data_IF_661707457726
#
_entry.id   IF_661707457726
#
_cell.length_a   1.000
_cell.length_b   1.000
_cell.length_c   1.000
_cell.angle_alpha   90.00
_cell.angle_beta   90.00
_cell.angle_gamma   90.00
#
_symmetry.space_group_name_H-M   'P 1'
#
loop_
_entity.id
_entity.type
_entity.pdbx_description
1 polymer ?
#
# COMPACT_ATOMS: atom_id res chain seq x y z
N UNK A 1 15.59 17.83 22.75
CA UNK A 1 15.63 17.06 21.52
C UNK A 1 16.70 15.41 21.48
N UNK A 2 17.62 15.51 22.10
CA UNK A 2 18.77 14.37 22.17
C UNK A 2 18.34 13.41 23.08
N UNK A 3 17.25 13.07 23.67
CA UNK A 3 16.78 12.22 24.62
C UNK A 3 15.96 10.96 23.37
N UNK A 4 15.67 11.32 22.53
CA UNK A 4 14.44 10.22 21.91
C UNK A 4 15.71 9.69 20.98
N UNK A 5 16.70 10.35 20.23
CA UNK A 5 17.76 9.13 19.75
C UNK A 5 18.26 8.07 20.03
N UNK A 6 18.89 8.27 21.17
CA UNK A 6 19.40 7.61 22.17
C UNK A 6 18.62 6.23 22.45
N UNK A 7 17.17 6.20 22.38
CA UNK A 7 16.47 5.21 22.83
C UNK A 7 16.25 4.05 21.72
N UNK A 8 16.50 4.68 20.68
CA UNK A 8 15.85 3.97 19.11
C UNK A 8 17.27 3.39 18.61
N UNK A 9 18.60 4.06 19.09
CA UNK A 9 19.85 3.36 18.90
C UNK A 9 19.83 2.43 19.93
N UNK A 10 19.47 2.21 20.92
CA UNK A 10 19.79 1.49 21.90
C UNK A 10 18.76 0.22 21.71
N UNK A 11 17.70 0.21 21.28
CA UNK A 11 16.50 -0.71 21.04
C UNK A 11 17.56 -1.55 19.54
N UNK A 12 17.65 -0.57 18.55
CA UNK A 12 18.78 -1.46 17.47
C UNK A 12 19.71 -2.23 17.97
N UNK A 13 20.58 -1.53 19.00
CA UNK A 13 21.55 -2.11 19.76
C UNK A 13 20.98 -3.61 19.88
N UNK A 14 20.11 -3.62 20.98
CA UNK A 14 19.83 -4.67 22.26
C UNK A 14 18.97 -5.89 21.04
N UNK A 15 18.27 -5.50 19.91
CA UNK A 15 18.08 -6.47 18.88
C UNK A 15 19.12 -7.28 17.86
N UNK A 16 19.91 -6.46 17.99
CA UNK A 16 21.89 -7.28 17.49
C UNK A 16 22.15 -7.84 18.23
N UNK A 17 21.84 -7.53 19.22
CA UNK A 17 22.65 -8.59 20.67
C UNK A 17 21.98 -9.46 20.87
N UNK A 18 20.68 -9.57 20.95
CA UNK A 18 19.43 -10.55 20.97
C UNK A 18 19.89 -11.83 20.08
N UNK A 19 19.83 -11.24 19.00
CA UNK A 19 20.09 -11.99 17.48
C UNK A 19 21.42 -12.73 17.51
N UNK A 20 22.57 -11.98 17.93
CA UNK A 20 23.69 -12.41 18.11
C UNK A 20 23.78 -13.72 18.90
N UNK A 21 23.11 -13.32 20.47
CA UNK A 21 23.18 -14.30 21.29
C UNK A 21 22.07 -15.48 21.17
N UNK A 22 21.48 -15.11 20.56
CA UNK A 22 20.23 -16.66 20.01
C UNK A 22 21.19 -17.18 18.92
N UNK A 23 22.34 -16.95 18.03
CA UNK A 23 23.17 -17.55 17.31
C UNK A 23 23.86 -17.82 17.76
N UNK A 24 24.60 -17.40 18.82
CA UNK A 24 25.76 -18.13 19.68
C UNK A 24 25.07 -18.82 20.53
N UNK A 25 23.85 -18.96 21.12
CA UNK A 25 23.58 -20.10 22.34
C UNK A 25 23.39 -21.54 21.24
N UNK A 26 22.51 -21.38 20.01
CA UNK A 26 22.57 -22.18 19.11
C UNK A 26 23.90 -23.37 18.77
N UNK A 27 24.83 -22.44 18.83
CA UNK A 27 26.18 -22.60 17.77
C UNK A 27 26.83 -23.75 19.31
N UNK A 28 26.65 -23.36 20.42
CA UNK A 28 26.98 -23.75 21.71
C UNK A 28 26.28 -25.84 22.24
N UNK A 29 24.88 -25.82 21.13
CA UNK A 29 24.57 -27.40 21.79
C UNK A 29 24.91 -27.77 20.69
N UNK A 30 25.58 -28.15 19.45
CA UNK A 30 25.55 -28.72 18.57
C UNK A 30 26.60 -29.59 18.37
N UNK A 31 27.69 -29.94 19.55
CA UNK A 31 28.85 -30.84 19.21
C UNK A 31 28.40 -32.27 20.09
N UNK A 32 28.11 -32.85 19.33
CA UNK A 32 28.10 -34.64 19.27
C UNK A 32 28.78 -35.18 18.39
N UNK A 33 29.35 -35.23 18.07
CA UNK A 33 30.29 -36.03 17.03
C UNK A 33 29.77 -37.57 17.03
N UNK A 34 28.51 -38.18 16.08
CA UNK A 34 28.86 -39.36 15.90
C UNK A 34 29.17 -39.70 14.97
N UNK A 35 30.43 -39.98 14.03
CA UNK A 35 30.79 -40.62 13.05
C UNK A 35 30.50 -41.72 12.87
N UNK A 36 29.12 -41.99 12.60
CA UNK A 36 28.91 -43.12 11.53
C UNK A 36 27.86 -42.33 10.62
N UNK A 37 28.57 -42.78 9.43
CA UNK A 37 27.91 -42.37 7.79
C UNK A 37 26.56 -43.36 7.91
N UNK A 38 25.26 -43.16 8.09
CA UNK A 38 24.06 -43.63 7.81
C UNK A 38 24.06 -43.98 6.76
N UNK A 39 23.97 -45.00 5.76
CA UNK A 39 23.66 -45.77 4.88
C UNK A 39 22.22 -45.06 4.61
N UNK A 40 21.44 -44.02 3.91
CA UNK A 40 20.01 -43.58 3.39
C UNK A 40 19.46 -45.08 3.22
N UNK A 41 18.55 -44.85 3.20
CA UNK A 41 17.06 -46.26 2.51
C UNK A 41 16.76 -45.22 1.33
N UNK A 42 16.39 -46.07 0.30
CA UNK A 42 16.01 -45.68 -0.97
C UNK A 42 14.38 -44.57 0.08
N UNK A 43 13.58 -44.95 0.48
CA UNK A 43 12.80 -43.89 1.14
C UNK A 43 13.18 -42.47 1.37
N UNK A 44 14.17 -42.51 2.25
CA UNK A 44 15.04 -41.07 3.08
C UNK A 44 15.33 -40.62 1.88
N UNK A 45 16.17 -41.41 0.61
CA UNK A 45 16.66 -40.48 -0.72
C UNK A 45 15.67 -40.02 -1.46
N UNK A 46 14.59 -40.20 -1.61
CA UNK A 46 12.92 -39.84 -2.41
C UNK A 46 12.67 -38.68 -1.44
N UNK A 47 12.69 -39.23 -0.07
CA UNK A 47 11.98 -37.84 0.48
C UNK A 47 13.32 -36.76 0.69
N UNK A 48 14.76 -36.74 0.45
CA UNK A 48 15.42 -35.75 0.68
C UNK A 48 15.39 -35.10 -1.37
N UNK A 49 15.07 -35.84 -1.73
CA UNK A 49 15.11 -35.35 -3.45
C UNK A 49 13.61 -34.37 -3.70
N UNK A 50 12.64 -34.79 -3.09
CA UNK A 50 11.18 -34.61 -3.02
C UNK A 50 11.15 -32.57 -2.21
N UNK A 51 11.97 -33.29 -0.96
CA UNK A 51 12.09 -31.54 -0.33
C UNK A 51 13.29 -30.20 -1.07
N UNK A 52 14.16 -30.98 -1.38
CA UNK A 52 14.98 -30.18 -2.23
C UNK A 52 14.64 -29.84 -3.45
N UNK A 53 13.68 -30.34 -3.90
CA UNK A 53 12.95 -30.09 -5.33
C UNK A 53 11.69 -29.16 -4.75
N UNK A 54 11.24 -29.03 -3.74
CA UNK A 54 9.96 -28.36 -2.81
C UNK A 54 10.75 -26.71 -2.74
N UNK A 55 11.93 -26.69 -2.21
CA UNK A 55 12.52 -25.48 -1.24
C UNK A 55 12.73 -25.32 -3.18
N UNK A 56 13.65 -25.57 -3.72
CA UNK A 56 14.18 -25.02 -5.07
C UNK A 56 13.22 -24.37 -5.98
N UNK A 57 11.99 -24.72 -5.91
CA UNK A 57 10.36 -23.60 -6.32
C UNK A 57 10.33 -22.81 -5.68
N UNK A 58 10.30 -22.90 -4.38
CA UNK A 58 9.89 -21.92 -3.18
C UNK A 58 11.04 -20.52 -3.31
N UNK A 59 12.13 -21.02 -3.91
CA UNK A 59 13.43 -20.29 -3.89
C UNK A 59 13.21 -19.50 -5.11
N UNK A 60 13.07 -20.18 -6.01
CA UNK A 60 12.19 -19.54 -7.59
C UNK A 60 11.34 -18.53 -7.46
N UNK A 61 10.40 -18.80 -6.64
CA UNK A 61 9.37 -18.08 -6.69
C UNK A 61 9.75 -16.81 -6.06
N UNK A 62 10.64 -16.95 -4.83
CA UNK A 62 10.94 -16.10 -4.23
C UNK A 62 11.79 -14.56 -4.88
N UNK A 63 12.84 -15.02 -5.90
CA UNK A 63 13.64 -14.80 -7.06
C UNK A 63 12.84 -14.26 -8.17
N UNK A 64 12.16 -14.48 -8.31
CA UNK A 64 10.34 -13.80 -9.08
C UNK A 64 10.01 -12.74 -8.62
N UNK A 65 9.44 -12.93 -7.22
CA UNK A 65 8.47 -11.71 -6.60
C UNK A 65 9.86 -10.72 -6.32
N UNK A 66 11.00 -10.65 -5.89
CA UNK A 66 12.06 -10.18 -6.13
C UNK A 66 12.68 -9.31 -7.51
N UNK A 67 12.34 -9.65 -8.11
CA UNK A 67 12.75 -9.03 -9.94
C UNK A 67 11.35 -8.37 -10.34
N UNK A 68 10.10 -8.95 -9.75
CA UNK A 68 8.96 -8.26 -10.15
C UNK A 68 8.90 -6.38 -9.37
N UNK A 69 9.59 -6.49 -7.88
CA UNK A 69 9.80 -5.97 -6.97
C UNK A 69 10.71 -4.33 -8.05
N UNK A 70 11.98 -5.21 -7.93
CA UNK A 70 12.75 -4.02 -8.69
C UNK A 70 12.70 -3.54 -9.90
N UNK A 71 11.78 -4.44 -10.97
CA UNK A 71 11.38 -4.03 -12.28
C UNK A 71 10.25 -2.53 -12.18
N UNK A 72 9.41 -2.97 -10.95
CA UNK A 72 8.48 -2.02 -10.99
C UNK A 72 8.83 -0.67 -10.27
N UNK A 73 10.06 -1.05 -9.26
CA UNK A 73 10.73 -0.13 -9.39
C UNK A 73 11.68 1.18 -10.31
N UNK A 74 12.17 0.07 -11.19
CA UNK A 74 12.55 0.76 -12.76
C UNK A 74 11.38 1.50 -13.50
N UNK A 75 10.17 0.96 -13.26
CA UNK A 75 8.99 1.60 -14.30
C UNK A 75 8.00 2.92 -13.22
N UNK A 76 7.99 3.16 -12.61
CA UNK A 76 7.56 3.73 -11.36
C UNK A 76 7.07 5.38 -12.54
N UNK A 77 7.72 5.67 -13.38
CA UNK A 77 7.29 6.57 -14.30
C UNK A 77 6.65 6.48 -15.49
N UNK A 78 5.90 5.11 -15.42
CA UNK A 78 5.36 4.91 -16.26
C UNK A 78 3.69 4.26 -15.77
N UNK A 79 3.79 4.27 -14.33
CA UNK A 79 2.65 3.79 -13.51
C UNK A 79 1.75 4.79 -12.59
N UNK A 80 0.67 5.45 -12.61
CA UNK A 80 -0.05 5.86 -11.72
C UNK A 80 -0.06 5.41 -10.43
N UNK A 81 -0.21 6.35 -9.35
CA UNK A 81 -0.02 5.56 -8.16
C UNK A 81 -1.03 4.64 -7.43
N UNK A 82 -2.36 4.74 -8.08
CA UNK A 82 -3.21 3.41 -7.61
C UNK A 82 -2.52 1.90 -8.13
N UNK A 83 -1.76 1.74 -9.43
CA UNK A 83 -0.53 0.66 -10.57
C UNK A 83 0.13 0.36 -9.40
N UNK A 84 0.96 1.45 -8.78
CA UNK A 84 1.96 1.13 -8.13
C UNK A 84 1.56 0.61 -6.51
N UNK A 85 0.61 0.85 -6.14
CA UNK A 85 0.48 0.68 -4.56
C UNK A 85 -0.23 -0.89 -4.97
N UNK A 86 -0.93 -1.10 -6.48
CA UNK A 86 -1.30 -2.19 -6.56
C UNK A 86 -0.28 -3.75 -7.05
N UNK A 87 0.20 -3.35 -7.82
CA UNK A 87 1.75 -3.88 -7.85
C UNK A 87 2.90 -4.60 -6.56
N UNK A 88 2.80 -3.29 -5.60
CA UNK A 88 3.36 -3.45 -4.15
C UNK A 88 2.61 -4.13 -3.38
N UNK A 89 1.32 -4.14 -3.25
CA UNK A 89 0.26 -5.53 -2.96
C UNK A 89 0.61 -6.87 -3.55
N UNK A 90 0.77 -6.64 -4.38
CA UNK A 90 0.88 -7.80 -5.38
C UNK A 90 1.94 -8.51 -4.78
N UNK A 91 2.99 -7.94 -4.45
CA UNK A 91 4.38 -8.50 -4.45
C UNK A 91 4.58 -8.87 -2.48
N UNK A 92 3.95 -8.10 -1.88
CA UNK A 92 3.43 -8.25 -0.29
C UNK A 92 3.26 -10.04 -0.26
N UNK A 93 2.02 -9.89 -0.82
CA UNK A 93 0.81 -11.33 -0.81
C UNK A 93 1.70 -12.38 -1.32
N UNK A 94 2.55 -12.21 -2.41
CA UNK A 94 2.92 -13.58 -3.31
C UNK A 94 4.46 -13.43 -2.29
N UNK A 95 4.87 -12.90 -1.86
CA UNK A 95 6.42 -13.01 -0.83
C UNK A 95 5.78 -13.40 0.69
N UNK A 96 4.42 -13.47 1.10
CA UNK A 96 3.73 -13.98 2.50
C UNK A 96 3.45 -15.63 1.99
N UNK A 97 3.16 -15.61 0.64
CA UNK A 97 2.36 -17.47 0.27
C UNK A 97 3.88 -18.14 0.37
N UNK A 98 4.86 -17.93 0.01
CA UNK A 98 6.14 -18.10 -0.06
C UNK A 98 6.39 -18.71 1.05
N UNK A 99 6.69 -17.86 2.38
CA UNK A 99 6.95 -17.93 3.70
C UNK A 99 5.82 -19.01 3.99
N UNK A 100 4.80 -18.80 3.80
CA UNK A 100 3.62 -19.46 4.70
C UNK A 100 4.07 -21.49 3.74
N UNK A 101 3.53 -21.37 2.59
CA UNK A 101 3.93 -22.78 1.74
C UNK A 101 5.81 -22.78 2.92
N UNK A 102 6.73 -22.00 2.70
CA UNK A 102 8.12 -22.67 3.65
C UNK A 102 7.50 -23.10 4.89
N UNK A 103 6.63 -22.81 5.36
CA UNK A 103 6.86 -23.49 7.13
C UNK A 103 5.97 -24.60 7.29
N UNK A 104 5.43 -24.54 5.64
CA UNK A 104 4.16 -26.16 5.97
C UNK A 104 5.29 -26.94 5.17
N UNK A 105 6.12 -26.82 4.82
CA UNK A 105 7.27 -27.74 4.73
C UNK A 105 7.66 -29.04 5.88
N UNK A 106 7.93 -30.17 5.67
CA UNK A 106 8.37 -30.73 6.53
C UNK A 106 9.86 -31.53 5.99
N UNK A 107 10.55 -30.35 6.91
CA UNK A 107 12.22 -31.02 6.39
C UNK A 107 12.71 -32.33 7.31
N UNK A 108 13.34 -33.51 5.77
CA UNK A 108 13.62 -34.13 7.02
C UNK A 108 14.79 -34.02 8.03
N UNK A 109 14.61 -34.41 9.03
CA UNK A 109 15.61 -34.53 10.29
C UNK A 109 17.04 -33.78 10.06
N UNK A 110 17.70 -34.08 9.32
CA UNK A 110 19.33 -33.74 8.97
C UNK A 110 18.89 -32.44 8.47
N UNK A 111 17.79 -31.57 8.17
CA UNK A 111 17.87 -30.46 7.43
C UNK A 111 17.43 -29.78 8.03
N UNK A 112 16.66 -29.42 9.07
CA UNK A 112 16.02 -29.12 10.09
C UNK A 112 16.46 -27.93 10.49
N UNK A 113 17.87 -27.96 10.78
CA UNK A 113 18.86 -26.17 10.97
C UNK A 113 18.67 -25.64 9.58
N UNK A 114 18.92 -26.62 8.22
CA UNK A 114 19.10 -25.54 7.38
C UNK A 114 17.75 -24.63 7.16
N UNK A 115 16.74 -25.86 7.25
CA UNK A 115 15.44 -25.48 6.73
C UNK A 115 15.07 -24.22 7.41
N UNK A 116 15.17 -23.75 9.41
CA UNK A 116 15.04 -22.70 9.89
C UNK A 116 15.45 -21.43 9.17
N UNK A 117 17.01 -21.75 8.33
CA UNK A 117 17.82 -20.71 7.92
C UNK A 117 17.12 -19.96 6.55
N UNK A 118 16.67 -21.44 5.91
CA UNK A 118 15.45 -20.83 4.63
C UNK A 118 14.35 -20.06 5.30
N UNK A 119 13.47 -20.51 5.88
CA UNK A 119 12.35 -19.74 7.03
C UNK A 119 12.67 -18.23 7.26
N UNK A 120 13.51 -18.14 8.17
CA UNK A 120 14.38 -16.74 7.89
C UNK A 120 14.49 -15.94 7.03
N UNK A 121 14.86 -16.53 6.05
CA UNK A 121 15.13 -16.34 4.65
C UNK A 121 13.88 -15.27 4.12
N UNK A 122 13.10 -16.28 3.73
CA UNK A 122 11.81 -15.51 3.54
C UNK A 122 11.02 -15.02 4.14
N UNK A 123 10.84 -14.89 5.47
CA UNK A 123 10.06 -13.94 6.16
C UNK A 123 10.92 -12.51 6.46
N UNK A 124 12.24 -12.84 6.22
CA UNK A 124 13.20 -11.01 6.34
C UNK A 124 12.67 -10.63 5.39
N UNK A 125 12.56 -11.14 3.87
CA UNK A 125 12.22 -10.96 2.58
C UNK A 125 10.74 -9.75 2.99
N UNK A 126 9.85 -11.21 3.10
CA UNK A 126 8.76 -10.62 3.21
C UNK A 126 8.45 -8.78 3.79
N UNK A 127 9.12 -9.07 5.54
CA UNK A 127 9.17 -7.84 6.03
C UNK A 127 9.24 -6.92 5.02
N UNK A 128 10.39 -7.01 4.69
CA UNK A 128 11.17 -5.86 4.02
C UNK A 128 10.35 -5.28 3.09
N UNK A 129 9.21 -6.15 2.37
CA UNK A 129 8.54 -5.97 1.29
C UNK A 129 7.02 -5.11 2.18
N UNK A 130 6.67 -5.51 3.35
CA UNK A 130 5.89 -4.71 4.14
C UNK A 130 6.36 -3.71 4.09
N UNK A 131 7.31 -3.57 4.98
CA UNK A 131 7.44 -2.20 5.18
C UNK A 131 8.52 -0.99 4.31
N UNK A 132 8.27 -1.68 3.29
CA UNK A 132 8.74 -0.72 2.05
C UNK A 132 7.75 0.33 1.29
N UNK A 133 6.53 -0.58 1.36
CA UNK A 133 4.95 -0.15 0.74
C UNK A 133 4.95 1.37 1.37
N UNK A 134 4.74 1.47 2.70
CA UNK A 134 3.98 2.59 3.71
C UNK A 134 5.33 3.49 3.95
N UNK A 135 6.84 3.05 3.67
CA UNK A 135 7.95 3.47 4.10
C UNK A 135 8.07 5.08 2.58
N UNK A 136 7.93 4.19 1.34
CA UNK A 136 7.83 4.39 0.42
C UNK A 136 6.46 5.93 -0.05
N UNK A 137 5.29 5.64 0.62
CA UNK A 137 4.14 6.32 0.32
C UNK A 137 4.40 8.08 1.24
N UNK A 138 4.62 7.62 2.11
CA UNK A 138 4.98 8.24 3.02
C UNK A 138 6.10 9.09 2.70
N UNK A 139 7.42 9.21 1.93
CA UNK A 139 8.21 9.54 1.45
C UNK A 139 7.82 10.47 -0.07
N UNK A 140 6.83 10.02 -0.46
CA UNK A 140 6.21 10.79 -1.66
C UNK A 140 5.24 11.36 -1.32
N UNK A 141 4.42 11.56 0.14
CA UNK A 141 3.68 12.73 0.52
C UNK A 141 4.43 14.37 1.58
N UNK A 142 5.67 13.67 1.46
CA UNK A 142 6.95 14.79 2.05
C UNK A 142 6.84 14.56 3.62
N UNK A 143 5.78 13.36 4.40
CA UNK A 143 5.71 13.33 5.49
C UNK A 143 7.05 12.45 6.47
N UNK A 144 7.70 13.62 7.02
CA UNK A 144 9.07 12.81 7.47
C UNK A 144 10.02 12.63 6.65
N UNK A 145 10.71 13.11 5.72
CA UNK A 145 11.49 12.69 4.36
C UNK A 145 12.80 11.78 5.45
N UNK A 146 12.81 11.87 6.26
CA UNK A 146 14.08 11.70 6.91
C UNK A 146 13.80 10.29 7.62
N UNK A 147 12.90 10.22 8.24
CA UNK A 147 12.45 9.11 8.38
C UNK A 147 11.84 7.95 7.71
N UNK A 148 11.47 8.31 6.57
CA UNK A 148 11.01 7.57 5.63
C UNK A 148 11.69 6.95 4.47
N UNK A 149 13.04 7.76 4.51
CA UNK A 149 15.08 7.48 4.00
C UNK A 149 14.64 6.41 5.01
N UNK A 150 15.14 6.82 6.33
CA UNK A 150 15.37 5.91 7.24
C UNK A 150 15.13 4.51 7.39
N UNK A 151 13.46 4.81 6.86
CA UNK A 151 12.91 3.03 6.65
C UNK A 151 13.01 2.63 5.80
N UNK A 152 13.33 3.11 4.65
CA UNK A 152 13.38 2.11 3.00
C UNK A 152 14.42 1.79 3.03
N UNK A 153 15.55 2.63 3.73
CA UNK A 153 17.33 1.99 3.62
C UNK A 153 17.51 0.96 4.59
N UNK A 154 16.48 0.72 5.55
CA UNK A 154 16.36 -0.27 6.12
C UNK A 154 15.66 -1.61 5.58
N UNK A 155 14.50 -1.34 4.99
CA UNK A 155 13.92 -2.19 3.66
C UNK A 155 15.07 -3.26 2.93
N UNK A 156 15.80 -2.29 2.56
CA UNK A 156 17.09 -2.81 1.87
C UNK A 156 17.98 -3.44 2.51
N UNK A 157 18.09 -2.87 3.58
CA UNK A 157 19.01 -3.71 4.62
C UNK A 157 18.82 -4.70 5.21
N UNK A 158 17.01 -5.30 5.56
CA UNK A 158 16.61 -6.84 5.34
C UNK A 158 16.86 -7.50 4.12
N UNK A 159 16.68 -7.12 2.47
CA UNK A 159 16.87 -7.85 2.21
C UNK A 159 18.30 -8.09 1.89
N UNK A 160 19.46 -7.03 2.10
CA UNK A 160 20.73 -7.56 1.92
C UNK A 160 21.15 -8.51 2.79
N UNK A 161 20.57 -8.88 3.98
CA UNK A 161 20.75 -9.75 5.39
C UNK A 161 20.13 -10.91 4.97
N UNK A 162 19.04 -10.84 4.30
CA UNK A 162 18.00 -12.41 3.53
C UNK A 162 19.28 -12.81 2.35
N UNK A 163 19.85 -12.46 1.47
CA UNK A 163 20.88 -12.78 0.51
C UNK A 163 22.10 -13.55 1.89
N UNK A 164 22.37 -12.88 2.77
CA UNK A 164 23.67 -13.32 3.40
C UNK A 164 23.32 -14.61 4.65
N UNK A 165 21.67 -14.46 4.74
CA UNK A 165 21.07 -15.55 5.54
C UNK A 165 20.99 -16.72 4.58
N UNK A 166 20.83 -16.81 3.42
CA UNK A 166 20.71 -17.62 2.15
C UNK A 166 21.97 -18.24 1.83
N UNK A 167 23.24 -17.34 2.08
CA UNK A 167 24.56 -18.32 1.80
C UNK A 167 24.54 -19.21 2.67
N UNK A 168 24.33 -18.58 4.32
CA UNK A 168 23.96 -19.63 5.27
C UNK A 168 22.89 -21.25 5.02
N UNK A 169 22.40 -20.79 4.64
CA UNK A 169 21.24 -21.83 4.34
C UNK A 169 22.32 -22.85 3.21
N UNK A 170 22.37 -22.67 2.28
CA UNK A 170 23.13 -23.20 1.48
C UNK A 170 24.52 -23.96 1.85
N UNK A 171 25.10 -23.30 2.58
CA UNK A 171 26.14 -24.18 3.36
C UNK A 171 25.45 -25.37 4.28
N UNK A 172 24.53 -25.11 5.51
CA UNK A 172 24.12 -25.79 6.07
C UNK A 172 23.33 -26.71 5.24
N UNK A 173 22.84 -26.88 4.53
CA UNK A 173 22.19 -27.77 3.58
C UNK A 173 23.51 -28.83 3.15
N UNK A 174 24.28 -28.01 2.19
CA UNK A 174 25.42 -28.95 1.69
C UNK A 174 26.37 -29.47 3.13
N UNK A 175 26.59 -29.06 3.67
CA UNK A 175 27.03 -29.79 4.98
C UNK A 175 26.81 -31.23 5.63
N UNK A 176 25.05 -30.80 5.73
CA UNK A 176 24.17 -32.04 6.04
C UNK A 176 24.05 -33.27 5.00
N UNK A 177 23.66 -32.67 3.44
CA UNK A 177 24.45 -33.71 2.57
C UNK A 177 25.57 -34.22 2.44
N UNK A 178 26.49 -33.47 2.65
CA UNK A 178 28.26 -34.29 2.56
C UNK A 178 27.96 -35.45 3.46
N UNK A 179 27.49 -35.37 4.95
CA UNK A 179 27.57 -35.69 6.16
C UNK A 179 26.87 -37.11 5.75
N UNK A 180 25.83 -37.30 4.73
CA UNK A 180 24.77 -38.42 4.29
C UNK A 180 25.36 -39.10 3.46
N UNK A 181 26.72 -38.49 2.75
CA UNK A 181 27.36 -39.12 1.50
C UNK A 181 26.85 -38.66 0.34
N UNK A 182 25.55 -37.41 0.04
CA UNK A 182 25.10 -36.90 -1.16
C UNK A 182 25.88 -36.03 -1.26
N UNK A 183 26.51 -36.45 -2.65
CA UNK A 183 27.70 -35.51 -3.50
C UNK A 183 26.93 -34.96 -3.95
N UNK A 184 27.14 -33.07 -4.49
CA UNK A 184 26.20 -32.01 -5.16
C UNK A 184 24.92 -32.01 -4.94
N UNK A 185 24.82 -31.86 -3.71
CA UNK A 185 23.51 -31.18 -3.29
C UNK A 185 23.35 -29.81 -3.38
N UNK A 186 22.90 -29.00 -4.22
CA UNK A 186 22.69 -27.79 -5.31
C UNK A 186 21.48 -27.24 -5.08
N UNK A 187 21.29 -25.99 -4.76
CA UNK A 187 20.10 -25.63 -4.63
C UNK A 187 20.41 -23.95 -5.77
N UNK A 188 19.64 -23.43 -6.84
CA UNK A 188 19.52 -21.95 -7.39
C UNK A 188 19.92 -21.50 -6.47
N UNK A 189 20.56 -19.76 -7.10
CA UNK A 189 21.29 -18.76 -6.42
C UNK A 189 20.29 -18.07 -6.40
N UNK A 190 20.40 -17.39 -5.31
CA UNK A 190 18.90 -16.23 -4.73
C UNK A 190 19.59 -14.73 -4.51
N UNK A 191 19.90 -13.92 -5.04
CA UNK A 191 20.56 -12.70 -4.31
C UNK A 191 19.88 -11.94 -4.93
N UNK A 192 18.82 -11.65 -4.18
CA UNK A 192 17.67 -10.10 -4.37
C UNK A 192 18.23 -8.47 -4.68
N UNK A 193 19.15 -8.03 -3.57
CA UNK A 193 19.53 -7.13 -3.48
C UNK A 193 21.04 -6.84 -4.23
N UNK A 194 20.15 -6.34 -5.59
CA UNK A 194 21.90 -7.05 -6.75
C UNK A 194 23.12 -5.38 -6.34
N UNK A 195 22.01 -3.99 -6.23
CA UNK A 195 22.45 -2.67 -5.77
C UNK A 195 23.17 -2.42 -4.57
N UNK A 196 23.95 -3.09 -3.90
CA UNK A 196 24.48 -2.97 -2.56
C UNK A 196 24.20 -1.64 -1.80
N UNK A 197 24.70 -0.80 -2.85
CA UNK A 197 24.12 1.07 -2.92
C UNK A 197 23.41 1.65 -2.00
N UNK A 198 22.06 0.64 -2.14
CA UNK A 198 21.00 1.24 -1.63
C UNK A 198 20.58 0.87 -0.09
N UNK A 199 21.92 0.44 0.35
CA UNK A 199 22.27 -0.28 1.58
C UNK A 199 22.30 1.13 2.64
N UNK A 200 22.91 2.37 1.72
CA UNK A 200 22.86 3.54 1.98
C UNK A 200 21.99 4.77 1.91
N UNK A 201 21.86 5.23 2.81
CA UNK A 201 20.94 6.23 3.10
C UNK A 201 20.61 7.47 1.71
N UNK A 202 22.09 8.36 1.56
CA UNK A 202 22.53 9.10 0.61
C UNK A 202 21.74 8.35 -1.10
N UNK A 203 22.10 7.31 -1.09
CA UNK A 203 21.71 6.48 -1.86
C UNK A 203 20.53 6.65 -2.14
N UNK A 204 19.22 5.98 -1.43
CA UNK A 204 17.63 6.06 -1.34
C UNK A 204 17.25 7.43 -1.04
N UNK A 205 18.04 8.43 -0.26
CA UNK A 205 17.71 9.47 -0.80
C UNK A 205 17.35 10.07 -3.09
N UNK A 206 18.63 9.59 -3.33
CA UNK A 206 18.88 9.61 -4.69
C UNK A 206 17.61 9.29 -5.45
N UNK A 207 17.15 7.88 -4.90
CA UNK A 207 16.32 7.17 -5.21
C UNK A 207 15.14 8.00 -5.09
N UNK A 208 14.33 8.17 -3.91
CA UNK A 208 13.09 8.72 -3.25
C UNK A 208 12.93 10.22 -4.28
N UNK A 209 13.94 10.83 -4.82
CA UNK A 209 14.23 12.12 -5.44
C UNK A 209 13.96 11.45 -6.53
N UNK A 210 14.29 10.75 -7.43
CA UNK A 210 14.04 10.28 -8.78
C UNK A 210 12.56 9.98 -9.01
N UNK A 211 11.80 9.22 -8.15
CA UNK A 211 10.39 8.86 -8.33
C UNK A 211 9.84 10.05 -8.21
N UNK A 212 10.02 10.67 -7.06
CA UNK A 212 9.18 12.06 -6.81
C UNK A 212 8.96 13.31 -7.86
N UNK A 213 10.17 13.19 -8.96
CA UNK A 213 10.15 13.79 -10.20
C UNK A 213 8.43 13.53 -10.78
N UNK A 214 8.22 12.13 -10.55
CA UNK A 214 6.62 11.55 -11.27
C UNK A 214 5.58 12.59 -11.31
N UNK A 215 5.18 13.54 -11.58
CA UNK A 215 3.97 13.65 -10.90
C UNK A 215 2.91 12.91 -10.52
N UNK A 216 2.70 11.42 -11.61
CA UNK A 216 1.72 10.48 -11.30
C UNK A 216 1.28 10.42 -10.01
N UNK A 217 2.87 9.91 -9.25
CA UNK A 217 2.78 9.12 -8.13
C UNK A 217 2.94 10.40 -7.24
N UNK A 218 2.58 11.75 -6.87
CA UNK A 218 2.32 12.51 -5.94
C UNK A 218 1.05 12.21 -5.86
N UNK A 219 0.67 12.18 -4.55
CA UNK A 219 -0.65 12.40 -3.71
C UNK A 219 -1.39 13.61 -4.71
N UNK A 220 -2.53 13.68 -5.24
CA UNK A 220 -3.38 14.60 -5.37
C UNK A 220 -4.81 14.08 -4.73
N UNK A 221 -5.05 15.31 -3.74
CA UNK A 221 -7.08 15.23 -3.77
C UNK A 221 -7.56 16.45 -3.97
N UNK A 222 -8.64 15.82 -4.10
CA UNK A 222 -9.62 17.32 -4.25
C UNK A 222 -11.20 16.25 -4.59
N UNK A 223 -12.12 17.07 -4.43
CA UNK A 223 -13.53 17.16 -4.95
C UNK A 223 -14.49 17.84 -5.73
N UNK A 224 -15.13 17.66 -7.01
CA UNK A 224 -15.75 18.40 -7.57
C UNK A 224 -16.79 18.10 -7.40
N UNK A 225 -17.88 19.51 -7.16
CA UNK A 225 -19.41 19.47 -7.84
C UNK A 225 -19.39 18.91 -9.71
N UNK A 226 -20.27 18.01 -10.16
CA UNK A 226 -20.15 18.14 -11.26
C UNK A 226 -21.17 18.90 -11.82
N UNK A 227 -20.98 20.07 -12.62
CA UNK A 227 -22.48 21.01 -12.78
C UNK A 227 -23.49 21.23 -13.24
N UNK A 228 -23.06 20.18 -14.85
CA UNK A 228 -24.47 19.45 -15.56
C UNK A 228 -25.05 18.31 -15.12
N UNK A 229 -24.77 18.15 -13.72
CA UNK A 229 -25.55 16.64 -13.10
C UNK A 229 -26.35 17.12 -12.47
N UNK A 230 -26.55 18.38 -12.04
CA UNK A 230 -27.88 18.85 -10.97
C UNK A 230 -29.37 18.84 -11.85
N UNK A 231 -30.39 17.67 -11.15
CA UNK A 231 -31.48 17.48 -10.89
C UNK A 231 -32.56 18.16 -9.90
N UNK A 232 -33.50 18.67 -10.21
CA UNK A 232 -34.57 19.14 -9.44
C UNK A 232 -35.70 18.20 -9.51
N UNK A 233 -36.41 18.11 -8.55
CA UNK A 233 -37.88 17.25 -8.09
C UNK A 233 -38.02 18.45 -6.95
N UNK A 234 -39.16 19.43 -8.09
CA UNK A 234 -40.53 19.47 -9.04
C UNK A 234 -39.07 19.67 -10.01
N UNK A 235 -39.49 18.86 -11.29
CA UNK A 235 -38.48 18.89 -12.73
C UNK A 235 -38.85 20.42 -13.16
N UNK A 236 -37.41 21.02 -13.83
CA UNK A 236 -37.24 21.92 -14.34
C UNK A 236 -38.21 22.21 -15.66
N UNK A 237 -39.25 23.15 -16.02
CA UNK A 237 -40.17 22.49 -17.49
C UNK A 237 -39.48 23.57 -18.32
N UNK A 238 -38.70 24.89 -18.07
CA UNK A 238 -38.02 25.41 -18.89
C UNK A 238 -36.92 26.70 -18.25
N UNK A 239 -36.47 27.49 -18.66
CA UNK A 239 -35.54 28.41 -18.40
C UNK A 239 -36.20 30.11 -19.15
N UNK A 240 -36.17 31.02 -18.30
CA UNK A 240 -36.34 32.14 -18.16
C UNK A 240 -35.35 33.00 -17.68
N UNK A 241 -34.39 33.76 -18.63
CA UNK A 241 -32.95 34.53 -18.19
C UNK A 241 -32.29 33.48 -17.54
N UNK A 242 -31.86 33.99 -16.46
CA UNK A 242 -30.84 33.44 -15.82
C UNK A 242 -31.56 32.01 -14.70
N UNK A 243 -32.79 32.15 -14.68
CA UNK A 243 -33.87 31.51 -13.71
C UNK A 243 -33.97 30.41 -14.49
N UNK A 244 -33.96 28.93 -13.95
CA UNK A 244 -34.53 27.76 -13.88
C UNK A 244 -35.89 27.63 -13.55
N UNK A 245 -36.82 27.03 -14.35
CA UNK A 245 -38.28 27.36 -14.05
C UNK A 245 -38.89 25.95 -13.76
N UNK A 246 -38.91 25.40 -12.09
CA UNK A 246 -39.45 24.25 -11.65
C UNK A 246 -41.18 24.22 -11.78
N UNK A 247 -41.51 22.89 -11.80
CA UNK A 247 -42.89 22.82 -11.43
C UNK A 247 -43.51 22.83 -10.26
N UNK A 248 -44.57 23.19 -10.15
CA UNK A 248 -45.23 23.33 -8.57
C UNK A 248 -44.95 22.27 -7.62
N UNK A 249 -44.79 22.34 -6.34
CA UNK A 249 -44.88 20.91 -5.78
C UNK A 249 -44.63 21.94 -4.01
N UNK A 250 -44.88 20.63 -3.32
CA UNK A 250 -44.67 21.19 -1.93
C UNK A 250 -43.25 21.15 -1.43
N UNK A 251 -42.35 20.78 -1.97
CA UNK A 251 -41.23 20.28 -1.33
C UNK A 251 -40.09 20.48 -2.74
N UNK A 252 -38.79 20.92 -2.23
CA UNK A 252 -37.87 20.30 -3.25
C UNK A 252 -36.66 19.41 -3.10
N UNK A 253 -36.33 18.95 -3.56
CA UNK A 253 -35.75 17.91 -3.62
C UNK A 253 -34.39 18.17 -4.62
N UNK A 254 -33.13 18.39 -4.58
CA UNK A 254 -32.18 18.36 -5.22
C UNK A 254 -30.77 17.33 -5.39
N UNK A 255 -30.95 16.54 -6.60
CA UNK A 255 -30.02 15.24 -6.89
C UNK A 255 -28.65 15.98 -7.96
N UNK A 256 -27.52 15.95 -6.93
CA UNK A 256 -26.06 16.36 -7.95
C UNK A 256 -25.11 15.12 -8.28
N UNK A 257 -24.22 15.16 -8.49
CA UNK A 257 -22.75 14.30 -8.85
C UNK A 257 -22.36 15.21 -8.23
N UNK A 258 -20.96 14.15 -7.24
CA UNK A 258 -20.06 14.54 -6.53
C UNK A 258 -18.71 13.73 -7.36
N UNK A 259 -17.84 14.38 -7.39
CA UNK A 259 -16.50 13.36 -8.60
C UNK A 259 -15.29 13.44 -7.46
N UNK A 260 -14.53 12.36 -7.17
CA UNK A 260 -13.12 12.31 -6.51
C UNK A 260 -12.52 12.53 -7.74
N UNK A 261 -11.45 13.73 -7.92
CA UNK A 261 -10.33 14.10 -8.76
C UNK A 261 -9.15 14.12 -8.52
N UNK A 262 -9.20 13.52 -7.12
CA UNK A 262 -7.55 13.09 -6.77
C UNK A 262 -7.38 11.57 -7.18
N UNK A 263 -6.46 11.05 -6.77
CA UNK A 263 -6.00 10.13 -6.93
C UNK A 263 -5.73 9.11 -5.45
N UNK A 264 -6.38 9.68 -4.66
CA UNK A 264 -6.22 8.70 -3.56
C UNK A 264 -7.81 8.65 -3.11
N UNK A 265 -8.60 7.40 -1.94
CA UNK A 265 -9.64 7.96 -1.47
C UNK A 265 -10.07 8.71 -0.41
N UNK A 266 -10.90 9.52 -1.06
CA UNK A 266 -11.37 10.46 0.46
C UNK A 266 -12.86 9.81 1.00
N UNK A 267 -12.47 10.00 2.02
CA UNK A 267 -13.47 9.55 3.33
C UNK A 267 -14.21 11.23 4.08
N UNK A 268 -15.55 10.38 4.45
CA UNK A 268 -16.36 11.79 5.03
C UNK A 268 -16.07 13.11 4.63
N UNK A 269 -16.46 12.69 3.39
CA UNK A 269 -16.78 14.05 2.15
C UNK A 269 -18.27 15.01 2.54
N UNK A 270 -18.11 16.17 2.85
CA UNK A 270 -19.30 16.82 3.47
C UNK A 270 -20.17 17.40 2.30
N UNK A 271 -21.01 17.59 1.68
CA UNK A 271 -21.66 18.04 0.88
C UNK A 271 -23.07 19.21 1.50
N UNK A 272 -22.61 20.49 1.48
CA UNK A 272 -23.44 21.35 1.93
C UNK A 272 -24.14 22.10 0.59
N UNK A 273 -25.57 22.15 0.84
CA UNK A 273 -26.75 22.87 -0.13
C UNK A 273 -27.35 23.96 1.12
N UNK A 274 -27.09 25.42 0.66
CA UNK A 274 -27.20 26.22 1.07
C UNK A 274 -28.69 26.73 0.12
N UNK A 275 -30.03 27.07 0.21
CA UNK A 275 -31.13 27.54 -0.32
C UNK A 275 -31.55 28.94 0.24
N UNK A 276 -31.72 30.15 -0.39
CA UNK A 276 -31.81 31.35 -0.15
C UNK A 276 -33.05 31.91 -0.94
N UNK A 277 -34.02 32.21 -0.54
CA UNK A 277 -34.81 33.36 -1.32
C UNK A 277 -34.66 34.84 -1.82
N UNK A 278 -35.39 35.24 -2.42
CA UNK A 278 -35.09 36.95 -2.34
C UNK A 278 -35.93 37.70 -1.36
N UNK A 279 -36.46 37.39 -0.14
CA UNK A 279 -37.00 37.64 1.24
C UNK A 279 -35.99 37.46 1.96
N UNK A 280 -34.91 36.84 2.30
CA UNK A 280 -33.58 36.31 2.60
C UNK A 280 -34.03 34.69 3.39
N UNK A 281 -34.91 34.07 3.05
CA UNK A 281 -35.64 33.18 3.95
C UNK A 281 -34.17 31.66 3.47
N UNK A 282 -33.32 31.58 4.62
CA UNK A 282 -32.41 30.49 4.16
C UNK A 282 -32.72 29.14 5.06
N UNK A 283 -32.38 28.45 4.18
CA UNK A 283 -32.40 27.13 4.41
C UNK A 283 -31.12 25.93 4.34
N UNK A 284 -30.47 25.47 5.16
CA UNK A 284 -29.05 25.08 5.26
C UNK A 284 -29.10 23.51 5.11
N UNK A 285 -28.73 22.48 4.02
CA UNK A 285 -29.05 20.65 4.82
C UNK A 285 -27.29 20.30 4.52
N UNK A 286 -27.22 19.07 5.06
CA UNK A 286 -25.61 18.21 4.93
C UNK A 286 -25.85 17.02 4.34
N UNK A 287 -25.05 16.10 3.91
CA UNK A 287 -24.76 15.19 3.68
C UNK A 287 -23.78 14.78 3.76
N UNK A 288 -23.19 13.49 4.17
CA UNK A 288 -21.92 13.06 4.28
C UNK A 288 -21.75 11.51 3.37
N UNK A 289 -20.68 11.63 2.58
CA UNK A 289 -20.51 10.93 1.31
C UNK A 289 -19.08 9.84 2.46
N UNK A 290 -19.05 8.59 2.84
CA UNK A 290 -18.38 7.53 3.57
C UNK A 290 -16.92 7.77 3.26
N UNK A 291 -17.12 7.48 1.67
CA UNK A 291 -15.87 7.08 0.90
C UNK A 291 -16.23 7.13 -0.59
N UNK A 292 -15.09 7.89 -1.43
CA UNK A 292 -15.20 8.08 -2.70
C UNK A 292 -13.75 7.66 -3.28
N UNK A 293 -13.98 6.44 -4.22
CA UNK A 293 -12.63 6.19 -4.78
C UNK A 293 -11.99 7.29 -5.60
N UNK A 294 -10.87 7.11 -6.51
CA UNK A 294 -10.15 8.12 -7.41
C UNK A 294 -11.35 7.64 -8.57
N UNK A 295 -11.61 8.63 -8.96
CA UNK A 295 -12.44 8.93 -10.38
C UNK A 295 -13.76 8.56 -10.38
N UNK A 296 -14.28 7.99 -9.27
CA UNK A 296 -15.67 7.56 -8.81
C UNK A 296 -16.53 8.66 -8.88
N UNK A 297 -17.66 8.51 -8.98
CA UNK A 297 -18.75 9.60 -9.09
C UNK A 297 -19.74 9.16 -7.90
N UNK A 298 -20.33 10.07 -6.93
CA UNK A 298 -21.37 9.78 -6.34
C UNK A 298 -22.29 10.80 -6.00
N UNK A 299 -23.48 10.34 -6.38
CA UNK A 299 -24.87 10.91 -6.51
C UNK A 299 -25.32 11.55 -5.17
N UNK A 300 -25.20 12.92 -4.78
CA UNK A 300 -26.03 13.03 -3.37
C UNK A 300 -27.39 13.67 -3.96
N UNK A 301 -28.48 13.27 -2.67
CA UNK A 301 -29.97 13.84 -3.03
C UNK A 301 -30.15 14.35 -1.62
N UNK A 302 -30.47 15.82 -1.48
CA UNK A 302 -30.84 16.39 -0.15
C UNK A 302 -32.64 16.63 -0.73
N UNK A 303 -33.56 16.59 0.30
CA UNK A 303 -34.56 16.69 0.27
C UNK A 303 -35.04 17.24 1.02
N UNK A 304 -36.38 17.52 1.36
CA UNK A 304 -37.34 18.52 1.86
C UNK A 304 -36.95 19.94 1.62
N UNK A 305 -36.52 20.94 1.48
CA UNK A 305 -36.22 22.25 1.28
C UNK A 305 -37.64 22.73 0.80
N UNK A 306 -38.11 23.59 1.60
CA UNK A 306 -39.66 24.37 1.45
C UNK A 306 -39.90 24.92 0.00
N UNK A 307 -40.61 24.62 -0.31
CA UNK A 307 -41.10 26.08 -2.02
C UNK A 307 -41.78 26.86 -1.52
N UNK A 308 -41.29 27.48 -2.30
CA UNK A 308 -42.16 28.99 -2.34
C UNK A 308 -42.68 29.95 -3.96
N UNK A 309 -43.95 29.27 -4.46
CA UNK A 309 -43.97 29.64 -5.24
C UNK A 309 -44.22 31.10 -6.04
N UNK A 310 -43.53 31.35 -7.30
CA UNK A 310 -43.26 32.70 -7.46
C UNK A 310 -42.10 33.63 -7.09
N UNK A 311 -41.46 32.90 -6.31
CA UNK A 311 -40.31 33.68 -5.72
C UNK A 311 -38.72 33.35 -6.64
N UNK A 312 -38.51 34.47 -6.34
CA UNK A 312 -36.47 33.79 -7.14
C UNK A 312 -35.71 33.25 -5.88
N UNK A 313 -35.63 32.13 -6.22
CA UNK A 313 -34.31 31.52 -5.48
C UNK A 313 -33.05 31.47 -5.79
N UNK A 314 -32.21 31.26 -4.90
CA UNK A 314 -30.63 30.52 -5.04
C UNK A 314 -30.59 29.43 -4.29
N UNK A 315 -29.61 28.66 -5.28
CA UNK A 315 -29.01 27.42 -4.41
C UNK A 315 -27.79 27.50 -4.16
N UNK A 316 -27.24 27.28 -3.62
CA UNK A 316 -25.40 26.93 -4.01
C UNK A 316 -25.18 25.59 -3.15
N UNK A 317 -24.63 25.01 -3.83
CA UNK A 317 -24.40 23.54 -3.81
C UNK A 317 -22.08 23.35 -3.32
N UNK A 318 -22.26 22.60 -2.15
CA UNK A 318 -20.63 23.05 -2.15
C UNK A 318 -19.89 21.44 -1.62
N UNK A 319 -19.37 20.81 -2.34
CA UNK A 319 -18.08 20.21 -1.87
C UNK A 319 -17.26 20.39 -0.82
N UNK A 320 -17.54 20.30 0.50
CA UNK A 320 -16.37 20.93 1.20
C UNK A 320 -15.20 20.18 0.72
N UNK A 321 -14.07 21.54 0.93
CA UNK A 321 -12.57 20.84 0.52
C UNK A 321 -11.81 19.82 1.61
N UNK A 322 -11.65 18.68 0.95
CA UNK A 322 -10.85 17.61 1.31
C UNK A 322 -9.44 18.11 2.45
N UNK A 323 -8.95 17.70 3.29
CA UNK A 323 -7.73 18.40 3.65
C UNK A 323 -6.74 18.45 2.54
N UNK A 324 -5.76 18.91 2.13
CA UNK A 324 -4.71 18.81 1.25
C UNK A 324 -5.29 19.00 -0.48
N UNK A 325 -6.80 19.59 -0.21
CA UNK A 325 -7.33 20.06 -1.92
C UNK A 325 -6.78 21.17 -2.33
N UNK A 326 -6.09 21.58 -3.39
CA UNK A 326 -5.37 22.76 -3.75
C UNK A 326 -5.98 23.39 -4.86
N UNK A 327 -7.43 22.67 -5.65
CA UNK A 327 -7.81 23.21 -6.64
C UNK A 327 -9.37 22.97 -5.67
N UNK A 328 -9.27 24.28 -5.58
CA UNK A 328 -10.94 24.08 -4.81
C UNK A 328 -11.92 25.29 -5.99
N UNK A 329 -11.92 25.70 -6.88
CA UNK A 329 -12.71 26.52 -7.63
C UNK A 329 -14.08 25.96 -8.25
N UNK A 330 -13.54 24.35 -8.66
CA UNK A 330 -15.19 23.55 -8.98
C UNK A 330 -15.23 23.11 -7.34
N UNK A 331 -15.58 23.37 -6.07
CA UNK A 331 -15.95 22.39 -5.38
C UNK A 331 -17.98 23.59 -5.23
N UNK A 332 -17.94 24.16 -5.89
CA UNK A 332 -19.16 25.09 -5.67
C UNK A 332 -19.45 25.88 -7.15
N UNK A 333 -21.02 25.11 -6.88
CA UNK A 333 -21.83 26.18 -7.77
C UNK A 333 -23.12 26.41 -7.32
N UNK A 334 -23.46 27.11 -8.31
CA UNK A 334 -25.13 28.07 -8.06
C UNK A 334 -25.86 27.80 -9.03
N UNK A 335 -26.99 27.66 -8.51
CA UNK A 335 -28.39 27.66 -9.40
C UNK A 335 -28.88 28.81 -8.99
N UNK A 336 -30.22 29.61 -10.22
CA UNK A 336 -30.87 30.47 -9.68
C UNK A 336 -32.37 30.08 -10.06
N UNK A 337 -33.38 29.67 -9.40
CA UNK A 337 -34.24 29.17 -10.40
C UNK A 337 -35.68 29.55 -9.80
N UNK A 338 -36.79 29.80 -10.10
CA UNK A 338 -38.16 29.62 -9.23
C UNK A 338 -39.27 28.56 -9.72
N UNK A 339 -40.53 28.79 -8.81
CA UNK A 339 -41.28 27.62 -9.04
C UNK A 339 -42.58 28.31 -9.49
N UNK A 340 -43.16 27.67 -10.36
CA UNK A 340 -44.32 28.32 -11.03
C UNK A 340 -45.28 28.67 -10.14
N UNK A 341 -46.02 29.26 -10.25
CA UNK A 341 -47.22 29.58 -9.11
C UNK A 341 -48.62 29.29 -9.77
N UNK A 342 -49.17 28.79 -8.68
CA UNK A 342 -50.57 27.88 -9.64
C UNK A 342 -51.22 28.70 -10.38
#
# INVERSE_FOLDING_TARGET
MERRGRKESIITLTIMIIIAAVIVSWLSGLWSCETGRKELTDIERLNISDYVNSISVLVQQSNKVSYKFFNTMTKTKELSREDLDSELLEIIEDSKVILENSRELNPPEFFEVAHGYLELVFDTRNKAYEDFKPALFNALRDLDLDISTTQITNTFLYMFMSDEIYLYFQDKLKESGENLGIKNLTIIDSVILKDRGLTNTQSVMGFISEIKTVTELQQRRGVAVIEDSIKFDPQVLNEQGDYLILANGPKISVAVTIQNQGNVVENDVNVVMKYMTEDNIFEEKEYTIDSINPSDLRVVTISEFTAYPGRKCELEITAVPVPGEVRTDNNTVKYKFMMEED
#
